data_IF_321943836335
#
_entry.id   IF_321943836335
#
_cell.length_a   1.000
_cell.length_b   1.000
_cell.length_c   1.000
_cell.angle_alpha   90.00
_cell.angle_beta   90.00
_cell.angle_gamma   90.00
#
_symmetry.space_group_name_H-M   'P 1'
#
loop_
_entity.id
_entity.type
_entity.pdbx_description
1 polymer ?
#
# COMPACT_ATOMS: atom_id res chain seq x y z
N UNK A 1 61.58 -3.42 39.96
CA UNK A 1 61.47 -2.19 39.35
C UNK A 1 60.01 -1.52 39.76
N UNK A 2 60.35 -0.33 39.81
CA UNK A 2 59.42 0.97 39.55
C UNK A 2 57.93 0.44 40.26
N UNK A 3 56.89 1.50 41.26
CA UNK A 3 56.16 2.57 40.84
C UNK A 3 54.74 1.94 41.12
N UNK A 4 53.70 1.98 42.20
CA UNK A 4 52.76 2.96 42.28
C UNK A 4 52.19 3.23 41.25
N UNK A 5 50.80 3.78 41.73
CA UNK A 5 49.76 4.33 42.66
C UNK A 5 48.19 4.14 42.31
N UNK A 6 47.64 3.49 43.33
CA UNK A 6 46.41 4.00 43.99
C UNK A 6 45.33 4.93 43.44
N UNK A 7 44.32 4.46 43.86
CA UNK A 7 42.63 5.45 44.28
C UNK A 7 41.54 5.67 42.81
N UNK A 8 40.29 5.07 42.92
CA UNK A 8 38.90 5.14 43.47
C UNK A 8 37.91 4.60 42.11
N UNK A 9 36.51 3.93 42.79
CA UNK A 9 35.46 4.44 43.00
C UNK A 9 34.88 5.24 41.41
N UNK A 10 33.88 4.39 40.13
CA UNK A 10 32.94 5.07 40.24
C UNK A 10 31.86 4.07 40.13
N UNK A 11 31.03 4.29 40.78
CA UNK A 11 29.31 4.12 40.26
C UNK A 11 28.93 4.98 39.17
N UNK A 12 28.93 4.57 37.99
CA UNK A 12 28.18 5.03 36.80
C UNK A 12 26.94 4.12 36.29
N UNK A 13 25.72 4.95 36.80
CA UNK A 13 24.30 4.03 36.37
C UNK A 13 23.95 4.46 35.06
N UNK A 14 23.71 4.78 33.84
CA UNK A 14 23.16 5.01 33.13
C UNK A 14 22.94 3.79 31.54
N UNK A 15 22.04 4.37 31.09
CA UNK A 15 21.29 3.78 29.36
C UNK A 15 22.04 3.21 28.66
N UNK A 16 20.57 1.93 28.79
CA UNK A 16 19.62 1.76 27.17
C UNK A 16 20.39 2.11 26.10
N UNK A 17 21.39 1.83 25.84
CA UNK A 17 21.46 1.71 24.11
C UNK A 17 20.42 0.93 23.30
N UNK A 18 19.21 1.13 23.44
CA UNK A 18 18.70 1.09 21.87
C UNK A 18 18.72 0.98 20.86
N UNK A 19 19.29 -0.06 19.85
CA UNK A 19 19.51 0.53 18.67
C UNK A 19 18.20 1.14 18.09
N UNK A 20 18.51 2.52 17.89
CA UNK A 20 17.14 3.75 16.84
C UNK A 20 17.77 3.02 16.07
N UNK A 21 17.46 2.03 15.29
CA UNK A 21 17.59 1.74 14.15
C UNK A 21 16.11 3.04 13.31
N UNK A 22 16.94 3.88 13.09
CA UNK A 22 16.12 5.22 12.32
C UNK A 22 16.12 3.99 10.98
N UNK A 23 14.83 2.97 10.72
CA UNK A 23 14.37 2.98 9.89
C UNK A 23 14.09 4.22 8.94
N UNK A 24 15.00 4.73 8.16
CA UNK A 24 15.18 5.57 7.24
C UNK A 24 13.57 5.12 6.43
N UNK A 25 12.98 6.07 6.17
CA UNK A 25 11.51 5.73 5.21
C UNK A 25 11.84 5.32 4.19
N UNK A 26 12.37 4.23 3.78
CA UNK A 26 12.73 3.73 2.44
C UNK A 26 11.40 4.18 1.68
N UNK A 27 11.26 5.13 1.06
CA UNK A 27 10.12 5.29 0.40
C UNK A 27 10.44 3.89 -0.77
N UNK A 28 9.22 2.61 -0.77
CA UNK A 28 8.65 1.71 -1.21
C UNK A 28 8.94 2.19 -2.92
N UNK A 29 10.03 1.97 -3.71
CA UNK A 29 10.37 2.32 -4.61
C UNK A 29 9.59 1.18 -5.54
N UNK A 30 8.32 0.44 -5.27
CA UNK A 30 7.69 -0.42 -5.65
C UNK A 30 6.99 0.00 -7.14
N UNK A 31 7.80 -0.51 -8.58
CA UNK A 31 6.69 -0.33 -9.54
C UNK A 31 5.30 -1.06 -9.54
N UNK A 32 4.68 -1.01 -8.62
CA UNK A 32 3.03 -1.56 -8.13
C UNK A 32 2.56 -0.41 -9.31
N UNK A 33 1.06 -1.78 -10.59
CA UNK A 33 0.87 -1.48 -11.43
C UNK A 33 -0.72 -1.70 -10.95
N UNK A 34 -1.81 -0.97 -10.55
CA UNK A 34 -3.15 -1.57 -10.51
C UNK A 34 -3.63 -1.70 -12.09
N UNK A 35 -4.38 -2.53 -12.53
CA UNK A 35 -4.69 -2.96 -13.71
C UNK A 35 -6.33 -3.30 -13.53
N UNK A 36 -6.84 -2.35 -14.31
CA UNK A 36 -8.33 -2.53 -14.51
C UNK A 36 -8.66 -3.29 -15.54
N UNK A 37 -9.30 -4.23 -15.71
CA UNK A 37 -10.30 -4.78 -16.99
C UNK A 37 -11.18 -3.98 -17.97
N UNK A 38 -11.18 -4.42 -19.47
CA UNK A 38 -11.73 -3.43 -20.28
C UNK A 38 -13.62 -3.44 -20.43
N UNK A 39 -13.89 -4.15 -19.15
CA UNK A 39 -14.98 -4.77 -18.64
C UNK A 39 -15.95 -3.41 -17.84
N UNK A 40 -17.48 -3.21 -18.02
CA UNK A 40 -17.84 -1.80 -17.44
C UNK A 40 -18.01 -2.66 -15.97
N UNK A 41 -18.30 -3.57 -15.61
CA UNK A 41 -18.49 -4.24 -14.34
C UNK A 41 -16.81 -4.50 -13.17
N UNK A 42 -15.79 -3.86 -13.53
CA UNK A 42 -14.33 -3.51 -12.97
C UNK A 42 -14.94 -2.36 -12.02
N UNK A 43 -15.21 -1.43 -12.88
CA UNK A 43 -15.43 -0.73 -11.71
C UNK A 43 -17.11 -0.22 -11.67
N UNK A 44 -17.71 0.34 -10.56
CA UNK A 44 -19.03 0.67 -10.21
C UNK A 44 -19.57 1.40 -9.47
N UNK A 45 -20.67 1.92 -9.31
CA UNK A 45 -21.40 2.23 -7.97
C UNK A 45 -22.63 2.24 -7.55
N UNK A 46 -22.74 1.87 -6.84
CA UNK A 46 -24.17 0.89 -6.14
C UNK A 46 -24.81 2.08 -5.89
N UNK A 47 -25.96 1.59 -5.90
CA UNK A 47 -27.61 2.65 -5.60
C UNK A 47 -27.36 3.83 -4.60
N UNK A 48 -26.41 3.09 -3.35
CA UNK A 48 -25.77 4.10 -2.21
C UNK A 48 -25.05 4.77 -2.44
N UNK A 49 -24.33 4.82 -3.80
CA UNK A 49 -23.35 5.49 -4.33
C UNK A 49 -21.70 5.45 -4.09
N UNK A 50 -21.79 3.43 -3.29
CA UNK A 50 -20.38 3.08 -2.94
C UNK A 50 -19.51 2.77 -4.09
N UNK A 51 -18.09 2.83 -3.82
CA UNK A 51 -17.45 1.68 -5.28
C UNK A 51 -17.13 0.75 -5.44
N UNK A 52 -17.79 -0.31 -6.12
CA UNK A 52 -16.94 -1.50 -6.38
C UNK A 52 -16.07 -1.22 -7.47
N UNK A 53 -14.93 -2.36 -7.05
CA UNK A 53 -13.83 -2.19 -7.76
C UNK A 53 -13.15 -3.83 -7.66
N UNK A 54 -12.90 -4.60 -9.22
CA UNK A 54 -12.11 -5.44 -8.95
C UNK A 54 -11.12 -5.15 -9.96
N UNK A 55 -10.00 -5.37 -9.38
CA UNK A 55 -8.56 -4.88 -10.52
C UNK A 55 -7.59 -5.87 -9.65
N UNK A 56 -6.73 -6.12 -10.86
CA UNK A 56 -5.24 -6.68 -10.49
C UNK A 56 -3.99 -5.87 -9.98
N UNK A 57 -3.56 -6.06 -8.89
CA UNK A 57 -2.06 -5.58 -8.72
C UNK A 57 -0.77 -6.42 -9.32
N UNK A 58 -0.16 -6.07 -10.07
CA UNK A 58 0.92 -6.56 -11.04
C UNK A 58 2.34 -6.07 -10.55
N UNK A 59 2.97 -6.76 -9.73
CA UNK A 59 4.52 -6.33 -9.56
C UNK A 59 5.40 -7.29 -9.30
N UNK A 60 6.98 -6.84 -8.93
CA UNK A 60 7.50 -8.19 -8.26
C UNK A 60 7.29 -8.12 -6.69
N UNK A 61 6.62 -8.85 -5.69
CA UNK A 61 6.39 -8.43 -4.72
C UNK A 61 6.83 -9.60 -3.99
N UNK A 62 7.81 -9.28 -3.11
CA UNK A 62 7.85 -9.92 -1.71
C UNK A 62 6.83 -10.62 -0.70
N UNK A 63 6.79 -11.55 0.04
CA UNK A 63 5.97 -12.29 1.06
C UNK A 63 5.60 -10.91 1.75
N UNK A 64 6.53 -10.48 2.41
CA UNK A 64 6.55 -8.87 2.93
C UNK A 64 5.58 -7.78 2.60
N UNK A 65 5.49 -7.17 1.42
CA UNK A 65 5.36 -6.46 0.86
C UNK A 65 4.15 -6.60 0.19
N UNK A 66 3.35 -8.24 0.30
CA UNK A 66 2.06 -8.31 0.24
C UNK A 66 1.41 -8.31 1.54
N UNK A 67 1.53 -8.54 2.13
CA UNK A 67 1.87 -8.47 3.94
C UNK A 67 1.35 -7.26 4.52
N UNK A 68 2.12 -5.85 3.58
CA UNK A 68 2.28 -4.53 4.06
C UNK A 68 1.33 -3.94 3.04
N UNK A 69 1.02 -3.97 2.23
CA UNK A 69 -0.42 -3.62 0.97
C UNK A 69 -1.48 -4.19 2.18
N UNK A 70 -1.85 -5.30 2.53
CA UNK A 70 -2.49 -5.68 3.41
C UNK A 70 -3.08 -5.12 4.33
N UNK A 71 -2.13 -4.87 4.75
CA UNK A 71 -1.70 -3.81 6.14
C UNK A 71 -2.04 -2.23 5.95
N UNK A 72 -1.60 -1.66 4.87
CA UNK A 72 -2.47 -0.40 4.37
C UNK A 72 -3.48 -0.30 3.73
N UNK A 73 -4.29 -1.53 3.09
CA UNK A 73 -5.62 -1.20 2.96
C UNK A 73 -6.53 -1.43 3.79
N UNK A 74 -6.25 -2.07 4.94
CA UNK A 74 -6.65 -2.76 6.21
C UNK A 74 -6.72 -1.06 7.12
N UNK A 75 -5.94 -0.63 7.30
CA UNK A 75 -5.74 0.09 8.18
C UNK A 75 -6.20 2.06 8.01
N UNK A 76 -6.46 1.83 6.56
CA UNK A 76 -7.39 3.09 5.42
C UNK A 76 -8.73 3.17 5.75
N UNK A 77 -9.39 2.29 6.40
CA UNK A 77 -10.69 2.23 6.81
C UNK A 77 -11.67 2.30 5.98
N UNK A 78 -11.45 2.62 4.74
CA UNK A 78 -12.40 2.99 3.50
C UNK A 78 -13.14 2.09 2.95
N UNK A 79 -13.57 0.72 3.60
CA UNK A 79 -13.77 -0.23 2.80
C UNK A 79 -15.26 -0.87 3.61
N UNK A 80 -16.11 -1.40 2.91
CA UNK A 80 -17.03 -2.39 3.88
C UNK A 80 -16.64 -3.38 3.45
N UNK A 81 -15.83 -4.31 2.40
CA UNK A 81 -15.38 -5.28 2.03
C UNK A 81 -14.20 -5.19 1.37
N UNK A 82 -13.04 -6.15 1.58
CA UNK A 82 -12.20 -6.00 0.48
C UNK A 82 -11.42 -7.31 0.59
N UNK A 83 -10.68 -7.65 -0.70
CA UNK A 83 -10.51 -9.11 -0.74
C UNK A 83 -9.30 -9.09 -1.60
N UNK A 84 -7.82 -9.52 -1.13
CA UNK A 84 -7.04 -10.07 -1.83
C UNK A 84 -5.98 -11.18 -2.27
N UNK A 85 -6.23 -12.10 -3.51
CA UNK A 85 -6.04 -12.80 -3.64
C UNK A 85 -4.90 -13.44 -4.46
N UNK A 86 -3.88 -13.71 -4.40
CA UNK A 86 -3.09 -14.75 -5.18
C UNK A 86 -3.86 -14.80 -6.62
N UNK A 87 -3.33 -14.69 -7.62
CA UNK A 87 -3.15 -15.45 -8.93
C UNK A 87 -2.44 -16.88 -9.46
N UNK A 88 -2.85 -17.20 -10.54
CA UNK A 88 -1.70 -18.21 -11.32
C UNK A 88 -0.23 -17.79 -11.84
N UNK A 89 -0.89 -16.52 -11.93
CA UNK A 89 0.75 -15.02 -12.50
C UNK A 89 1.21 -15.25 -11.22
N UNK A 90 2.46 -15.61 -10.91
CA UNK A 90 3.31 -14.77 -10.17
C UNK A 90 3.44 -13.28 -10.35
N UNK A 91 3.68 -12.68 -8.94
CA UNK A 91 3.34 -11.11 -8.67
C UNK A 91 2.24 -10.47 -8.95
N UNK A 92 1.40 -11.31 -9.64
CA UNK A 92 -0.17 -10.51 -9.94
C UNK A 92 -1.51 -11.30 -8.74
N UNK A 93 -1.99 -10.45 -8.23
CA UNK A 93 -3.10 -10.46 -7.35
C UNK A 93 -4.10 -9.96 -7.44
N UNK A 94 -5.76 -10.49 -7.42
CA UNK A 94 -7.05 -10.08 -7.74
C UNK A 94 -7.05 -9.11 -6.27
N UNK A 95 -7.69 -7.95 -6.77
CA UNK A 95 -8.69 -7.62 -5.75
C UNK A 95 -9.65 -6.92 -5.77
N UNK A 96 -10.74 -7.39 -5.07
CA UNK A 96 -11.99 -7.18 -4.88
C UNK A 96 -12.22 -6.51 -3.56
N UNK A 97 -12.98 -5.41 -3.75
CA UNK A 97 -12.80 -4.66 -2.95
C UNK A 97 -14.82 -3.61 -3.28
N UNK A 98 -15.25 -3.42 -1.94
CA UNK A 98 -16.94 -2.84 -2.09
C UNK A 98 -16.31 -1.46 -1.01
N UNK A 99 -16.20 -0.41 -1.04
CA UNK A 99 -16.20 0.91 -0.17
C UNK A 99 -17.54 1.35 0.75
N UNK A 100 -17.33 1.93 1.92
CA UNK A 100 -18.40 2.62 2.56
C UNK A 100 -18.96 3.80 1.83
N UNK A 101 -20.31 4.20 2.10
CA UNK A 101 -20.98 5.22 1.63
C UNK A 101 -20.44 6.76 1.56
N UNK A 102 -20.22 7.21 0.59
CA UNK A 102 -18.99 8.81 0.56
C UNK A 102 -17.86 8.38 0.22
N UNK A 103 -17.79 7.47 0.36
CA UNK A 103 -16.23 7.55 -0.04
C UNK A 103 -15.63 7.92 -1.58
N UNK A 104 -14.74 9.33 -1.44
CA UNK A 104 -14.38 9.74 -3.01
C UNK A 104 -13.63 9.29 -3.97
N UNK A 105 -13.41 9.33 -4.85
CA UNK A 105 -12.42 8.43 -6.27
C UNK A 105 -11.44 9.20 -5.17
N UNK A 106 -11.08 10.21 -4.75
CA UNK A 106 -9.92 11.07 -4.64
C UNK A 106 -9.10 10.66 -3.02
N UNK A 107 -10.28 9.73 -2.37
CA UNK A 107 -9.98 8.90 -1.17
C UNK A 107 -8.95 8.12 -1.56
N UNK A 108 -9.79 7.20 -2.56
CA UNK A 108 -9.21 5.61 -3.12
C UNK A 108 -7.74 6.11 -3.92
N UNK A 109 -8.15 7.08 -4.65
CA UNK A 109 -6.65 7.48 -5.21
C UNK A 109 -5.13 7.50 -4.18
N UNK A 110 -5.70 8.33 -3.21
CA UNK A 110 -4.65 8.57 -2.12
C UNK A 110 -4.01 7.13 -1.67
N UNK A 111 -4.96 5.77 -1.79
CA UNK A 111 -4.64 5.12 -0.76
C UNK A 111 -3.27 4.64 -1.88
N UNK A 112 -3.87 4.06 -3.53
CA UNK A 112 -2.98 4.08 -3.93
C UNK A 112 -1.34 4.89 -4.07
N UNK A 113 -1.69 5.82 -3.96
CA UNK A 113 -0.06 6.48 -3.82
C UNK A 113 0.47 6.08 -2.45
N UNK A 114 -0.29 5.88 -1.12
CA UNK A 114 0.46 5.51 0.14
C UNK A 114 0.59 4.26 -0.05
N UNK A 115 0.42 3.37 -0.91
CA UNK A 115 0.21 2.05 -1.35
C UNK A 115 1.31 1.29 -2.25
N UNK A 116 2.39 2.50 -2.82
CA UNK A 116 3.47 2.55 -3.47
C UNK A 116 2.68 2.33 -5.17
N UNK A 117 1.25 2.22 -5.44
CA UNK A 117 0.80 2.18 -6.45
C UNK A 117 0.67 2.92 -7.47
N UNK A 118 1.75 3.19 -8.07
CA UNK A 118 2.38 4.15 -8.96
C UNK A 118 1.53 4.28 -9.80
N UNK A 119 1.46 3.51 -10.74
CA UNK A 119 0.36 3.71 -11.99
C UNK A 119 -0.50 2.72 -12.20
N UNK A 120 -1.54 2.90 -12.74
CA UNK A 120 -2.97 2.57 -13.33
C UNK A 120 -3.25 2.23 -14.77
N UNK A 121 -3.45 0.65 -14.56
CA UNK A 121 -3.71 0.85 -16.22
C UNK A 121 -4.89 -0.13 -16.51
N UNK A 122 -5.75 0.62 -17.49
CA UNK A 122 -7.11 0.49 -17.92
C UNK A 122 -6.97 0.26 -19.49
N UNK A 123 -7.54 -0.76 -19.42
CA UNK A 123 -8.08 -1.13 -21.18
C UNK A 123 -6.23 -1.04 -21.93
N UNK A 124 -5.45 -1.45 -21.49
CA UNK A 124 -3.90 -1.43 -21.62
C UNK A 124 -3.40 -0.13 -21.78
N UNK A 125 -3.61 1.25 -21.14
CA UNK A 125 -3.46 2.60 -21.10
C UNK A 125 -3.04 2.88 -20.01
N UNK A 126 -2.07 3.34 -19.75
CA UNK A 126 -1.50 2.95 -18.06
C UNK A 126 -1.57 4.91 -18.04
N UNK A 127 -1.66 5.35 -16.74
CA UNK A 127 -1.35 6.34 -16.48
C UNK A 127 -0.96 6.69 -14.96
N UNK A 128 -0.43 7.84 -14.30
CA UNK A 128 -0.04 7.37 -12.63
C UNK A 128 -1.22 7.08 -12.09
N UNK A 129 -0.97 6.97 -10.47
CA UNK A 129 -2.32 6.86 -9.95
C UNK A 129 -2.75 8.10 -9.63
N UNK A 130 -1.89 9.24 -9.25
CA UNK A 130 -2.35 10.49 -9.20
C UNK A 130 -3.39 11.29 -10.14
N UNK A 131 -3.30 10.41 -10.99
CA UNK A 131 -4.61 10.64 -12.07
C UNK A 131 -6.10 9.93 -12.70
N UNK A 132 -6.13 8.91 -11.25
CA UNK A 132 -6.95 8.14 -11.94
C UNK A 132 -8.30 8.72 -11.28
N UNK A 133 -9.00 8.78 -12.34
CA UNK A 133 -10.55 8.74 -12.49
C UNK A 133 -11.26 7.61 -13.25
N UNK A 134 -12.65 7.80 -11.98
CA UNK A 134 -13.39 6.61 -12.87
C UNK A 134 -14.58 7.01 -13.68
N UNK A 135 -14.10 8.03 -14.66
CA UNK A 135 -14.93 8.99 -15.40
C UNK A 135 -14.91 7.85 -17.13
N UNK A 136 -13.42 7.35 -17.16
CA UNK A 136 -13.18 6.46 -18.00
C UNK A 136 -14.23 4.83 -17.81
N UNK A 137 -14.96 4.52 -17.02
CA UNK A 137 -15.95 3.37 -16.98
C UNK A 137 -17.00 4.03 -16.91
N UNK A 138 -17.50 5.16 -16.85
CA UNK A 138 -18.57 5.64 -16.70
C UNK A 138 -19.39 6.09 -18.12
N UNK A 139 -19.08 5.87 -19.08
CA UNK A 139 -18.73 6.82 -20.18
C UNK A 139 -18.55 5.85 -21.45
N UNK A 140 -18.83 4.58 -20.94
CA UNK A 140 -18.34 3.27 -22.10
C UNK A 140 -20.14 2.57 -22.29
#
# INVERSE_FOLDING_TARGET
MRYCLLIPIVIGLLLINSPTSNAQSDTFTSNYIAVFGAAKDVVSRDAEGRLNMIYSISGLFSEEEVAELKRLFSAYDIFETFSITPTDIPGTFVVVEKTKVGVSVSAHRKLFVISGIDYVEIDGKRMKSENFTIEGFEQQ
#
